data_IF_984969161110
#
_entry.id   IF_984969161110
#
_cell.length_a   1.000
_cell.length_b   1.000
_cell.length_c   1.000
_cell.angle_alpha   90.00
_cell.angle_beta   90.00
_cell.angle_gamma   90.00
#
_symmetry.space_group_name_H-M   'P 1'
#
loop_
_entity.id
_entity.type
_entity.pdbx_description
1 polymer ?
#
# COMPACT_ATOMS: atom_id res chain seq x y z
N UNK A 1 20.70 -21.01 12.15
CA UNK A 1 20.32 -19.87 11.12
C UNK A 1 18.87 -20.12 11.03
N UNK A 2 18.54 -18.87 11.51
CA UNK A 2 16.86 -18.51 11.48
C UNK A 2 16.27 -17.94 10.47
N UNK A 3 15.83 -18.76 9.49
CA UNK A 3 15.32 -17.77 8.10
C UNK A 3 14.02 -17.30 8.28
N UNK A 4 13.88 -15.86 8.85
CA UNK A 4 12.21 -15.45 8.63
C UNK A 4 11.47 -15.83 7.95
N UNK A 5 10.29 -16.70 8.65
CA UNK A 5 9.23 -17.48 7.37
C UNK A 5 8.56 -15.69 7.04
N UNK A 6 8.23 -14.56 7.19
CA UNK A 6 7.55 -13.24 6.79
C UNK A 6 8.18 -12.85 5.50
N UNK A 7 9.57 -13.33 5.17
CA UNK A 7 10.27 -12.70 4.12
C UNK A 7 9.79 -13.85 2.34
N UNK A 8 9.68 -14.82 3.34
CA UNK A 8 9.30 -16.16 2.26
C UNK A 8 7.47 -16.04 1.50
N UNK A 9 6.56 -15.10 2.18
CA UNK A 9 5.09 -14.94 1.78
C UNK A 9 5.75 -13.87 0.54
N UNK A 10 6.17 -12.64 1.06
CA UNK A 10 6.22 -11.50 0.29
C UNK A 10 7.44 -12.17 -1.24
N UNK A 11 8.43 -13.00 -1.16
CA UNK A 11 9.38 -13.02 -2.69
C UNK A 11 8.54 -14.08 -3.89
N UNK A 12 7.24 -14.49 -3.25
CA UNK A 12 6.87 -15.67 -4.37
C UNK A 12 6.11 -15.44 -5.53
N UNK A 13 5.05 -14.31 -5.17
CA UNK A 13 4.07 -14.08 -6.38
C UNK A 13 4.12 -12.97 -6.50
N UNK A 14 3.85 -11.64 -5.28
CA UNK A 14 3.70 -9.91 -5.33
C UNK A 14 4.81 -8.94 -5.59
N UNK A 15 6.08 -9.19 -5.28
CA UNK A 15 6.95 -8.49 -5.91
C UNK A 15 7.39 -7.96 -6.87
N UNK A 16 7.46 -8.79 -7.88
CA UNK A 16 7.57 -8.02 -9.68
C UNK A 16 6.29 -7.49 -10.34
N UNK A 17 5.41 -7.87 -9.47
CA UNK A 17 3.84 -6.77 -10.19
C UNK A 17 3.94 -5.81 -9.28
N UNK A 18 4.34 -5.39 -8.40
CA UNK A 18 4.43 -4.39 -7.98
C UNK A 18 5.11 -3.15 -8.11
N UNK A 19 6.21 -3.11 -8.42
CA UNK A 19 7.34 -2.47 -8.99
C UNK A 19 6.89 -2.26 -10.39
N UNK A 20 6.27 -2.95 -11.42
CA UNK A 20 5.40 -2.54 -12.69
C UNK A 20 4.34 -1.88 -12.49
N UNK A 21 3.50 -1.89 -11.20
CA UNK A 21 2.27 -0.89 -11.24
C UNK A 21 2.50 0.23 -10.85
N UNK A 22 4.18 0.23 -9.99
CA UNK A 22 4.17 1.67 -9.39
C UNK A 22 4.71 2.90 -10.91
N UNK A 23 5.69 2.11 -11.66
CA UNK A 23 6.55 2.53 -12.91
C UNK A 23 4.89 3.01 -14.06
N UNK A 24 3.83 2.51 -14.28
CA UNK A 24 2.80 2.61 -15.12
C UNK A 24 1.86 4.04 -14.62
N UNK A 25 1.99 4.03 -13.38
CA UNK A 25 1.16 5.39 -13.18
C UNK A 25 1.69 6.65 -13.46
N UNK A 26 2.27 6.85 -14.99
CA UNK A 26 2.56 8.48 -15.03
C UNK A 26 1.20 9.00 -15.94
N UNK A 27 0.29 9.38 -15.21
CA UNK A 27 -0.68 10.11 -16.08
C UNK A 27 -0.59 11.25 -16.93
N UNK A 28 -0.89 10.96 -17.98
CA UNK A 28 -1.16 11.74 -19.78
C UNK A 28 -2.08 12.90 -18.78
N UNK A 29 -2.02 14.03 -18.58
CA UNK A 29 -2.81 15.17 -18.09
C UNK A 29 -2.96 15.70 -19.88
N UNK A 30 -4.82 14.96 -19.82
CA UNK A 30 -4.72 15.83 -21.38
C UNK A 30 -5.88 17.28 -20.97
N UNK A 31 -5.21 18.33 -21.86
CA UNK A 31 -6.23 19.82 -21.29
C UNK A 31 -7.39 19.65 -22.09
N UNK A 32 -8.10 19.46 -21.15
CA UNK A 32 -9.31 19.71 -22.16
C UNK A 32 -10.44 20.95 -21.40
N UNK A 33 -10.51 22.08 -22.20
CA UNK A 33 -10.84 23.17 -21.68
C UNK A 33 -12.22 23.38 -20.92
N UNK A 34 -12.73 22.30 -20.00
CA UNK A 34 -13.55 22.02 -19.37
C UNK A 34 -13.80 22.15 -17.99
N UNK A 35 -14.77 21.55 -17.21
CA UNK A 35 -14.82 22.01 -15.47
C UNK A 35 -13.46 20.84 -14.94
N UNK A 36 -13.24 19.61 -15.80
CA UNK A 36 -12.23 18.87 -15.34
C UNK A 36 -10.60 19.71 -15.26
N UNK A 37 -10.42 20.88 -15.52
CA UNK A 37 -8.97 21.40 -15.79
C UNK A 37 -9.00 21.94 -14.35
N UNK A 38 -9.98 22.12 -13.76
CA UNK A 38 -9.55 22.37 -12.00
C UNK A 38 -9.75 20.92 -11.25
N UNK A 39 -10.22 20.10 -11.82
CA UNK A 39 -10.24 18.61 -10.89
C UNK A 39 -8.74 18.44 -10.73
N UNK A 40 -8.98 17.98 -9.77
CA UNK A 40 -7.13 17.26 -8.52
C UNK A 40 -7.76 16.23 -8.05
N UNK A 41 -6.99 15.20 -7.71
CA UNK A 41 -7.24 14.22 -7.50
C UNK A 41 -5.70 13.90 -6.80
N UNK A 42 -5.95 13.88 -5.84
CA UNK A 42 -4.72 13.34 -4.68
C UNK A 42 -4.60 12.03 -3.63
N UNK A 43 -4.04 11.05 -3.61
CA UNK A 43 -4.28 10.00 -2.68
C UNK A 43 -2.73 9.65 -1.84
N UNK A 44 -3.03 8.38 -1.40
CA UNK A 44 -1.57 7.68 -0.48
C UNK A 44 -2.21 6.25 -0.47
N UNK A 45 -1.38 5.56 -0.44
CA UNK A 45 -1.15 4.05 -0.43
C UNK A 45 -0.43 3.43 0.89
N UNK A 46 -0.45 2.73 2.17
CA UNK A 46 -0.07 2.42 3.57
C UNK A 46 0.06 1.44 3.48
N UNK A 47 1.26 0.58 3.76
CA UNK A 47 1.39 -0.79 4.30
C UNK A 47 2.36 -0.27 5.64
N UNK A 48 1.76 -1.06 6.98
CA UNK A 48 2.81 -1.64 7.94
C UNK A 48 2.96 -2.56 8.58
N UNK A 49 4.07 -3.02 9.11
CA UNK A 49 4.22 -4.25 9.81
C UNK A 49 3.52 -3.71 11.30
N UNK A 50 2.84 -4.14 12.01
CA UNK A 50 2.38 -3.96 13.68
C UNK A 50 2.42 -5.19 14.74
N UNK A 51 3.22 -4.22 15.50
CA UNK A 51 4.04 -5.17 16.55
C UNK A 51 3.48 -4.62 17.47
N UNK A 52 3.10 -5.10 18.42
CA UNK A 52 2.00 -5.03 20.19
C UNK A 52 2.58 -6.10 21.20
N UNK A 53 2.72 -5.43 22.16
CA UNK A 53 2.54 -6.37 23.38
C UNK A 53 1.27 -6.45 24.15
N UNK A 54 0.24 -7.63 24.32
CA UNK A 54 -0.28 -8.13 24.62
C UNK A 54 -1.49 -7.83 24.18
N UNK A 55 -1.77 -7.39 23.00
CA UNK A 55 -3.06 -6.45 22.14
C UNK A 55 -2.90 -7.30 20.70
N UNK A 56 -4.04 -7.42 20.54
CA UNK A 56 -3.84 -7.60 18.27
C UNK A 56 -4.62 -6.54 17.72
N UNK A 57 -3.89 -6.02 17.29
CA UNK A 57 -4.44 -4.72 15.91
C UNK A 57 -3.32 -5.13 14.68
N UNK A 58 -5.02 -4.60 14.04
CA UNK A 58 -5.08 -5.51 12.94
C UNK A 58 -3.96 -6.67 12.51
N UNK A 59 -5.11 -7.67 13.02
CA UNK A 59 -4.26 -9.25 12.46
C UNK A 59 -3.42 -9.61 14.03
N UNK A 60 -2.96 -10.79 14.29
CA UNK A 60 -2.36 -11.20 15.36
C UNK A 60 -1.17 -10.35 15.83
N UNK A 61 -0.75 -9.55 15.66
CA UNK A 61 0.51 -8.47 16.06
C UNK A 61 0.58 -8.51 17.44
N UNK A 62 -0.01 -9.49 18.20
CA UNK A 62 1.25 -9.72 19.54
C UNK A 62 2.18 -10.69 19.62
N UNK A 63 1.68 -11.67 18.39
CA UNK A 63 2.50 -12.80 18.30
C UNK A 63 3.62 -12.89 17.28
N UNK A 64 4.30 -13.77 17.54
CA UNK A 64 5.96 -13.98 16.74
C UNK A 64 6.54 -12.86 16.08
N UNK A 65 5.99 -12.56 14.80
CA UNK A 65 7.06 -11.56 14.33
C UNK A 65 6.35 -10.09 13.91
N UNK A 66 5.04 -10.31 14.72
CA UNK A 66 3.97 -9.35 14.10
C UNK A 66 3.08 -9.25 12.77
N UNK A 67 2.19 -8.34 12.73
CA UNK A 67 1.06 -8.33 11.73
C UNK A 67 1.35 -7.36 10.59
N UNK A 68 1.05 -7.96 9.21
CA UNK A 68 1.08 -7.20 7.93
C UNK A 68 -0.42 -6.91 7.46
N UNK A 69 -1.23 -7.39 8.00
CA UNK A 69 -2.67 -7.13 7.92
C UNK A 69 -3.57 -5.34 7.40
N UNK A 70 -2.04 -4.58 8.58
CA UNK A 70 -2.33 -3.26 7.93
C UNK A 70 -2.38 -3.15 6.35
N UNK A 71 -3.08 -2.23 5.57
CA UNK A 71 -3.31 -1.47 4.44
C UNK A 71 -4.17 -0.65 4.42
N UNK A 72 -3.65 0.30 3.69
CA UNK A 72 -4.79 1.64 3.74
C UNK A 72 -4.25 2.35 2.27
N UNK A 73 -5.92 2.45 1.54
CA UNK A 73 -5.81 3.42 0.65
C UNK A 73 -6.72 5.21 1.05
N UNK A 74 -6.07 5.87 0.08
CA UNK A 74 -6.31 6.76 0.50
C UNK A 74 -7.01 8.05 -0.48
N UNK A 75 -7.86 8.26 -0.87
CA UNK A 75 -8.19 9.30 -2.21
C UNK A 75 -8.71 10.45 -1.72
N UNK A 76 -8.27 11.66 -2.21
CA UNK A 76 -9.30 13.16 -1.78
C UNK A 76 -9.43 13.61 -3.67
N UNK A 77 -10.56 14.21 -3.61
CA UNK A 77 -10.88 14.55 -4.92
C UNK A 77 -11.41 16.34 -4.75
N UNK A 78 -10.68 17.47 -5.75
CA UNK A 78 -11.36 18.65 -4.97
C UNK A 78 -11.68 19.24 -6.53
N UNK A 79 -12.26 20.24 -6.87
CA UNK A 79 -12.81 21.36 -7.79
C UNK A 79 -12.94 22.20 -7.77
#
# INVERSE_FOLDING_TARGET
MNVSKSFRWIERHLAPLLVTALTSLSGQALADNGVLDTLQMHGFLSQALVITDDNNFFGPSSEGEGSFEFTEIGANVSL
#
